data_IF_527938901547
#
_entry.id   IF_527938901547
#
_cell.length_a   1.000
_cell.length_b   1.000
_cell.length_c   1.000
_cell.angle_alpha   90.00
_cell.angle_beta   90.00
_cell.angle_gamma   90.00
#
_symmetry.space_group_name_H-M   'P 1'
#
loop_
_entity.id
_entity.type
_entity.pdbx_description
1 polymer ?
#
# COMPACT_ATOMS: atom_id res chain seq x y z
N UNK A 1 -14.44 -33.06 -26.52
CA UNK A 1 -14.38 -31.78 -26.56
C UNK A 1 -14.04 -31.16 -25.41
N UNK A 2 -13.22 -30.63 -24.92
CA UNK A 2 -12.48 -29.87 -23.91
C UNK A 2 -12.94 -29.58 -22.60
N UNK A 3 -11.93 -30.42 -21.69
CA UNK A 3 -12.23 -29.84 -20.16
C UNK A 3 -10.88 -29.51 -19.68
N UNK A 4 -10.32 -28.13 -20.12
CA UNK A 4 -9.17 -27.67 -20.05
C UNK A 4 -9.65 -27.13 -18.62
N UNK A 5 -8.22 -27.47 -18.26
CA UNK A 5 -7.20 -26.79 -17.21
C UNK A 5 -7.98 -25.79 -16.42
N UNK A 6 -7.87 -26.28 -15.24
CA UNK A 6 -8.25 -25.72 -13.71
C UNK A 6 -7.49 -26.30 -12.80
N UNK A 7 -6.19 -26.24 -13.30
CA UNK A 7 -5.02 -26.77 -12.14
C UNK A 7 -3.62 -26.48 -11.78
N UNK A 8 -3.70 -25.00 -12.06
CA UNK A 8 -2.41 -24.22 -12.05
C UNK A 8 -2.32 -23.47 -10.68
N UNK A 9 -1.33 -23.38 -9.96
CA UNK A 9 -0.98 -22.26 -8.93
C UNK A 9 -1.79 -22.19 -7.71
N UNK A 10 -1.82 -23.58 -6.70
CA UNK A 10 -2.19 -23.09 -5.56
C UNK A 10 -1.10 -23.88 -4.68
N UNK A 11 0.23 -23.70 -5.10
CA UNK A 11 1.62 -24.44 -4.45
C UNK A 11 2.92 -24.01 -4.58
N UNK A 12 3.06 -22.10 -3.96
CA UNK A 12 4.19 -22.16 -3.97
C UNK A 12 3.59 -20.84 -2.62
N UNK A 13 3.79 -21.15 -1.25
CA UNK A 13 4.18 -20.15 -0.25
C UNK A 13 3.79 -21.52 1.24
N UNK A 14 4.45 -22.35 1.36
CA UNK A 14 4.78 -23.09 2.69
C UNK A 14 6.16 -23.42 2.46
N UNK A 15 6.68 -22.76 3.73
CA UNK A 15 7.97 -23.31 4.43
C UNK A 15 9.29 -23.25 3.97
N UNK A 16 9.60 -22.25 4.45
CA UNK A 16 11.55 -22.01 4.51
C UNK A 16 11.14 -21.27 6.12
N UNK A 17 10.72 -21.36 6.62
CA UNK A 17 10.94 -21.51 8.29
C UNK A 17 11.83 -22.40 8.90
N UNK A 18 13.30 -22.00 8.45
CA UNK A 18 14.29 -22.09 9.59
C UNK A 18 15.90 -21.22 9.03
N UNK A 19 16.42 -20.63 9.97
CA UNK A 19 17.71 -19.93 9.94
C UNK A 19 17.95 -18.59 9.10
N UNK A 20 17.44 -17.70 9.59
CA UNK A 20 18.98 -16.32 9.68
C UNK A 20 18.10 -15.72 11.19
N UNK A 21 18.89 -16.40 12.27
CA UNK A 21 18.76 -15.10 13.31
C UNK A 21 20.51 -14.48 12.48
N UNK A 22 19.86 -13.12 12.77
CA UNK A 22 21.64 -12.36 12.55
C UNK A 22 21.03 -11.02 11.60
N UNK A 23 20.42 -10.37 12.21
CA UNK A 23 20.72 -8.89 12.03
C UNK A 23 19.13 -8.12 12.59
N UNK A 24 19.20 -7.75 14.02
CA UNK A 24 18.26 -6.63 14.53
C UNK A 24 18.49 -5.66 13.12
N UNK A 25 17.68 -5.30 12.11
CA UNK A 25 17.11 -4.21 11.64
C UNK A 25 16.39 -3.14 12.85
N UNK A 26 17.07 -2.79 13.93
CA UNK A 26 16.76 -1.60 14.11
C UNK A 26 16.02 -1.09 13.47
N UNK A 27 14.22 -0.85 14.26
CA UNK A 27 13.11 -0.22 13.63
C UNK A 27 13.82 1.35 14.00
N UNK A 28 14.77 1.80 13.20
CA UNK A 28 14.61 3.22 12.96
C UNK A 28 13.54 4.13 12.60
N UNK A 29 12.89 4.40 13.87
CA UNK A 29 12.06 5.42 13.71
C UNK A 29 13.07 6.40 13.73
N UNK A 30 12.19 7.34 12.56
CA UNK A 30 13.30 8.48 12.15
C UNK A 30 12.44 9.04 12.90
N UNK A 31 12.36 9.95 14.29
CA UNK A 31 11.97 10.99 15.08
C UNK A 31 11.30 11.82 14.05
N UNK A 32 10.28 12.04 13.78
CA UNK A 32 9.51 13.08 12.65
C UNK A 32 10.27 14.67 13.25
N UNK A 33 10.48 14.81 14.30
CA UNK A 33 11.28 16.26 14.52
C UNK A 33 13.04 16.58 13.92
N UNK A 34 13.55 16.03 13.57
CA UNK A 34 15.03 15.80 12.87
C UNK A 34 14.98 16.91 11.54
N UNK A 35 14.89 17.83 11.70
CA UNK A 35 15.30 18.97 10.42
C UNK A 35 16.15 18.11 9.32
N UNK A 36 15.23 17.79 8.43
CA UNK A 36 15.57 17.51 7.39
C UNK A 36 16.14 18.25 6.74
N UNK A 37 17.57 18.38 7.00
CA UNK A 37 18.62 19.68 6.50
C UNK A 37 19.10 19.03 4.84
N UNK A 38 19.12 17.73 4.37
CA UNK A 38 19.78 16.88 3.56
C UNK A 38 18.99 16.26 2.37
N UNK A 39 19.51 15.78 1.72
CA UNK A 39 19.04 15.36 0.36
C UNK A 39 18.42 13.91 0.99
N UNK A 40 19.62 13.28 1.38
CA UNK A 40 19.54 11.89 2.04
C UNK A 40 18.45 11.72 2.72
N UNK A 41 18.70 12.14 4.01
CA UNK A 41 17.33 12.03 4.92
C UNK A 41 15.96 12.78 4.29
N UNK A 42 15.81 13.33 3.36
CA UNK A 42 14.93 13.66 2.35
C UNK A 42 14.60 12.58 1.43
N UNK A 43 15.14 11.77 1.27
CA UNK A 43 14.88 10.65 0.43
C UNK A 43 14.79 9.67 1.46
N UNK A 44 15.13 9.39 2.07
CA UNK A 44 14.89 8.49 3.07
C UNK A 44 13.47 8.48 4.11
N UNK A 45 13.31 9.66 4.24
CA UNK A 45 12.02 10.14 5.04
C UNK A 45 10.73 9.93 3.94
N UNK A 46 10.91 10.43 2.42
CA UNK A 46 9.74 9.78 1.40
C UNK A 46 9.78 8.34 1.47
N UNK A 47 10.79 7.94 1.25
CA UNK A 47 10.71 6.25 1.47
C UNK A 47 9.86 5.68 2.48
N UNK A 48 10.34 5.76 3.62
CA UNK A 48 9.55 5.83 4.98
C UNK A 48 8.41 5.86 5.00
N UNK A 49 7.63 6.73 4.70
CA UNK A 49 6.25 6.78 4.63
C UNK A 49 5.26 6.27 2.83
N UNK A 50 6.00 5.99 2.30
CA UNK A 50 5.74 4.80 1.47
C UNK A 50 5.53 3.76 1.54
N UNK A 51 6.34 3.11 2.49
CA UNK A 51 6.66 1.74 3.03
C UNK A 51 5.35 2.05 4.10
N UNK A 52 5.28 2.53 4.83
CA UNK A 52 4.31 2.85 6.06
C UNK A 52 3.36 2.62 5.48
N UNK A 53 2.63 3.49 4.27
CA UNK A 53 1.39 3.41 3.67
C UNK A 53 1.28 1.64 2.89
N UNK A 54 2.02 1.37 2.58
CA UNK A 54 1.96 -0.01 1.92
C UNK A 54 1.63 -1.51 3.34
N UNK A 55 2.23 -0.73 4.63
CA UNK A 55 1.89 -1.38 5.83
C UNK A 55 0.87 -1.34 6.03
N UNK A 56 -0.19 -0.02 6.08
CA UNK A 56 -1.18 0.09 6.33
C UNK A 56 -2.08 -0.76 5.40
N UNK A 57 -1.87 -0.64 4.02
CA UNK A 57 -2.42 -1.41 3.22
C UNK A 57 -2.49 -2.86 3.64
N UNK A 58 -1.20 -3.33 3.35
CA UNK A 58 -1.44 -4.97 3.64
C UNK A 58 -2.00 -5.67 5.33
N UNK A 59 -2.13 -4.89 6.43
CA UNK A 59 -2.70 -5.27 7.62
C UNK A 59 -4.14 -5.18 7.18
N UNK A 60 -4.72 -4.36 6.66
CA UNK A 60 -5.86 -4.17 5.74
C UNK A 60 -6.63 -5.13 4.63
N UNK A 61 -5.72 -5.64 3.72
CA UNK A 61 -6.06 -6.49 3.03
C UNK A 61 -5.46 -8.25 3.81
N UNK A 62 -5.04 -8.38 5.07
CA UNK A 62 -5.07 -9.28 5.20
C UNK A 62 -6.27 -9.51 6.65
N UNK A 63 -6.68 -8.54 7.00
CA UNK A 63 -8.12 -8.16 7.90
C UNK A 63 -9.11 -8.99 6.74
N UNK A 64 -9.44 -8.66 5.67
CA UNK A 64 -10.30 -8.82 4.45
C UNK A 64 -10.33 -10.30 4.02
N UNK A 65 -8.57 -10.90 3.81
CA UNK A 65 -8.74 -11.94 3.36
C UNK A 65 -9.29 -13.05 4.81
N UNK A 66 -8.89 -12.66 6.00
CA UNK A 66 -9.23 -13.36 7.86
C UNK A 66 -11.14 -13.50 7.25
N UNK A 67 -11.35 -12.49 6.91
CA UNK A 67 -12.83 -12.46 6.86
C UNK A 67 -13.66 -13.54 5.87
N UNK A 68 -12.81 -13.10 4.88
CA UNK A 68 -13.25 -14.28 3.70
C UNK A 68 -12.89 -15.51 3.80
N UNK A 69 -11.96 -16.02 4.36
CA UNK A 69 -11.53 -17.27 4.92
C UNK A 69 -12.55 -17.85 6.10
N UNK A 70 -13.11 -17.34 6.49
CA UNK A 70 -13.77 -17.43 7.88
C UNK A 70 -13.02 -17.53 8.75
N UNK A 71 -12.05 -17.00 8.86
CA UNK A 71 -10.56 -17.34 10.22
C UNK A 71 -11.19 -16.27 11.47
N UNK A 72 -12.20 -15.16 11.34
CA UNK A 72 -12.84 -14.63 11.78
C UNK A 72 -14.41 -14.38 11.60
N UNK A 73 -15.37 -14.04 12.50
CA UNK A 73 -16.37 -13.56 12.66
C UNK A 73 -16.44 -12.05 12.75
N UNK A 74 -16.19 -10.92 11.46
CA UNK A 74 -16.31 -9.84 11.27
C UNK A 74 -16.76 -8.91 10.50
N UNK A 75 -17.74 -8.34 10.71
CA UNK A 75 -18.79 -7.14 9.77
C UNK A 75 -17.65 -6.60 9.42
N UNK A 76 -17.46 -6.93 7.89
CA UNK A 76 -16.04 -5.70 7.49
C UNK A 76 -17.01 -4.19 6.91
N UNK A 77 -18.13 -3.83 7.07
CA UNK A 77 -18.96 -2.43 7.03
C UNK A 77 -18.04 -1.44 7.84
N UNK A 78 -17.72 -0.75 6.99
CA UNK A 78 -17.16 0.63 8.07
C UNK A 78 -15.49 0.34 8.69
N UNK A 79 -14.83 -1.06 8.27
CA UNK A 79 -13.89 -1.70 9.11
C UNK A 79 -12.76 -1.05 8.37
N UNK A 80 -12.69 -0.30 7.21
CA UNK A 80 -11.67 0.86 6.73
C UNK A 80 -11.39 1.78 7.08
N UNK A 81 -11.96 2.53 8.12
CA UNK A 81 -12.50 3.89 8.90
C UNK A 81 -10.95 4.10 9.60
N UNK A 82 -10.56 3.13 10.55
CA UNK A 82 -9.31 3.72 11.04
C UNK A 82 -7.88 3.42 10.63
N UNK A 83 -7.88 2.51 9.19
CA UNK A 83 -6.86 2.44 8.16
C UNK A 83 -6.20 3.53 7.28
N UNK A 84 -7.96 4.31 7.10
CA UNK A 84 -7.88 5.41 6.04
C UNK A 84 -7.36 6.24 6.73
N UNK A 85 -7.76 6.46 8.17
CA UNK A 85 -7.12 8.26 9.14
C UNK A 85 -5.60 7.61 9.42
N UNK A 86 -5.29 6.51 9.36
CA UNK A 86 -3.22 6.01 9.01
C UNK A 86 -3.18 6.33 7.92
N UNK A 87 -3.51 6.46 6.95
CA UNK A 87 -3.50 6.51 5.46
C UNK A 87 -3.13 8.43 5.13
N UNK A 88 -4.14 8.91 5.92
CA UNK A 88 -4.81 10.18 5.79
C UNK A 88 -3.56 11.05 6.99
N UNK A 89 -3.14 10.60 8.27
CA UNK A 89 -1.82 10.87 8.58
C UNK A 89 -0.48 10.74 7.89
N UNK A 90 -0.37 9.95 7.63
CA UNK A 90 0.84 9.55 6.90
C UNK A 90 0.96 11.05 5.52
N UNK A 91 -0.05 11.30 5.07
CA UNK A 91 -0.29 12.19 3.53
C UNK A 91 -0.11 13.80 4.43
N UNK A 92 -0.44 13.67 5.49
CA UNK A 92 -0.63 15.20 5.85
C UNK A 92 1.10 14.78 6.24
N UNK A 93 1.69 14.30 7.39
CA UNK A 93 3.36 14.42 7.26
C UNK A 93 4.38 14.71 6.62
N UNK A 94 3.45 14.01 5.19
CA UNK A 94 4.31 14.04 4.32
C UNK A 94 4.03 15.25 3.69
N UNK A 95 2.65 16.00 3.19
CA UNK A 95 2.63 17.27 3.16
C UNK A 95 3.06 18.49 3.78
N UNK A 96 3.11 18.08 5.16
CA UNK A 96 3.84 19.36 6.00
C UNK A 96 5.69 19.39 5.87
N UNK A 97 5.77 17.78 5.51
CA UNK A 97 7.44 18.34 4.84
C UNK A 97 7.77 18.95 4.27
N UNK A 98 9.25 20.03 4.55
CA UNK A 98 9.38 20.99 3.74
C UNK A 98 9.89 20.29 2.80
N UNK A 99 9.90 20.79 1.32
CA UNK A 99 10.68 20.38 0.54
C UNK A 99 12.29 20.41 0.28
N UNK A 100 12.72 19.44 -0.13
CA UNK A 100 14.09 19.63 -0.28
C UNK A 100 14.43 20.21 -2.02
N UNK A 101 15.03 20.80 -2.49
CA UNK A 101 15.44 21.21 -3.45
C UNK A 101 14.81 20.60 -4.94
N UNK A 102 14.70 20.65 -5.80
CA UNK A 102 13.81 19.81 -6.79
C UNK A 102 13.14 18.42 -6.23
N UNK A 103 12.85 18.15 -4.93
CA UNK A 103 12.18 17.21 -4.46
C UNK A 103 10.38 17.57 -4.84
N UNK A 104 10.14 18.22 -5.59
CA UNK A 104 8.58 18.69 -5.43
C UNK A 104 7.88 17.47 -6.04
N UNK A 105 8.29 17.45 -7.66
CA UNK A 105 7.59 16.21 -8.25
C UNK A 105 7.34 14.86 -7.34
N UNK A 106 8.54 14.86 -6.52
CA UNK A 106 8.86 13.29 -6.31
C UNK A 106 7.97 13.08 -4.95
N UNK A 107 7.88 14.17 -4.03
CA UNK A 107 6.88 14.42 -2.69
C UNK A 107 5.31 14.22 -3.31
N UNK A 108 5.55 15.08 -4.46
CA UNK A 108 3.76 15.21 -5.12
C UNK A 108 3.59 13.53 -5.61
N UNK A 109 4.40 12.72 -6.42
CA UNK A 109 4.23 11.21 -6.56
C UNK A 109 3.77 10.54 -5.00
N UNK A 110 4.09 11.02 -4.13
CA UNK A 110 3.85 9.82 -2.84
C UNK A 110 2.23 10.71 -2.35
N UNK A 111 2.54 11.91 -2.78
CA UNK A 111 0.61 12.46 -2.13
C UNK A 111 -0.17 11.83 -3.11
N UNK A 112 0.04 11.21 -4.32
CA UNK A 112 -0.40 10.82 -5.90
C UNK A 112 -0.96 9.44 -4.91
N UNK A 113 0.18 8.41 -4.83
CA UNK A 113 0.30 7.45 -4.17
C UNK A 113 -0.89 6.90 -2.87
N UNK A 114 -0.88 7.76 -2.00
CA UNK A 114 -1.69 8.18 -1.01
C UNK A 114 -3.28 8.09 -1.47
N UNK A 115 -3.31 8.88 -2.08
CA UNK A 115 -4.61 8.94 -2.53
C UNK A 115 -5.58 7.71 -2.93
N UNK A 116 -3.89 7.00 -4.18
CA UNK A 116 -4.61 5.80 -4.52
C UNK A 116 -4.67 4.91 -3.88
N UNK A 117 -3.80 4.51 -2.89
CA UNK A 117 -4.04 3.68 -1.37
C UNK A 117 -5.61 3.71 -0.99
N UNK A 118 -5.97 5.15 -0.80
CA UNK A 118 -7.44 5.33 0.20
C UNK A 118 -8.12 4.80 -0.68
N UNK A 119 -8.69 5.08 -2.14
CA UNK A 119 -9.11 4.51 -3.36
C UNK A 119 -9.31 2.73 -3.72
N UNK A 120 -8.02 1.94 -2.88
CA UNK A 120 -8.07 0.36 -3.47
C UNK A 120 -8.68 0.54 -1.97
N UNK A 121 -8.23 0.78 -0.96
CA UNK A 121 -9.28 -0.16 0.24
C UNK A 121 -10.22 0.57 0.65
N UNK A 122 -10.85 1.18 -0.15
CA UNK A 122 -12.07 1.84 -0.37
C UNK A 122 -13.14 0.96 -1.15
N UNK A 123 -12.07 0.26 -2.29
CA UNK A 123 -12.99 -0.52 -3.08
C UNK A 123 -12.52 -1.93 -2.25
N UNK A 124 -11.63 -1.78 -2.02
CA UNK A 124 -11.57 -3.55 -1.27
C UNK A 124 -12.24 -3.85 -0.02
N UNK A 125 -12.52 -2.80 0.34
CA UNK A 125 -13.95 -2.77 1.28
C UNK A 125 -14.99 -3.59 1.19
N UNK A 126 -15.65 -3.10 0.08
CA UNK A 126 -17.08 -3.04 -0.89
C UNK A 126 -16.76 -4.34 -1.25
N UNK A 127 -15.66 -4.95 -2.53
CA UNK A 127 -15.47 -6.24 -2.81
C UNK A 127 -15.43 -7.14 -1.81
N UNK A 128 -15.03 -7.00 -0.31
CA UNK A 128 -14.86 -7.50 0.67
C UNK A 128 -16.21 -8.04 1.31
N UNK A 129 -17.23 -7.07 1.72
CA UNK A 129 -18.14 -7.37 2.10
C UNK A 129 -18.86 -8.16 0.89
N UNK A 130 -19.18 -7.91 -0.07
CA UNK A 130 -19.92 -8.68 -0.91
C UNK A 130 -19.24 -9.76 -1.03
N UNK A 131 -17.93 -10.19 -0.88
CA UNK A 131 -17.33 -12.02 -0.92
C UNK A 131 -17.59 -12.47 0.16
N UNK A 132 -18.24 -11.65 1.66
CA UNK A 132 -18.61 -12.32 2.68
C UNK A 132 -20.22 -13.02 2.45
N UNK A 133 -20.93 -12.78 1.72
CA UNK A 133 -22.23 -12.71 1.45
C UNK A 133 -22.46 -14.15 0.67
N UNK A 134 -22.86 -14.95 1.45
CA UNK A 134 -23.18 -16.25 0.39
C UNK A 134 -24.10 -16.29 -0.53
N UNK A 135 -24.94 -15.56 -0.60
CA UNK A 135 -25.98 -15.61 -2.23
C UNK A 135 -25.92 -13.91 -2.53
N UNK A 136 -24.40 -12.89 -2.49
CA UNK A 136 -24.34 -12.16 -3.03
C UNK A 136 -24.57 -11.91 -3.75
N UNK A 137 -25.74 -10.61 -5.11
CA UNK A 137 -25.63 -10.67 -6.23
C UNK A 137 -24.48 -10.94 -7.12
N UNK A 138 -24.35 -12.03 -8.15
CA UNK A 138 -23.12 -12.15 -8.70
C UNK A 138 -22.79 -10.89 -10.06
N UNK A 139 -24.00 -10.03 -10.61
CA UNK A 139 -23.09 -8.61 -10.99
C UNK A 139 -22.52 -7.38 -10.31
N UNK A 140 -23.25 -7.76 -9.13
CA UNK A 140 -22.34 -6.49 -7.91
C UNK A 140 -21.22 -6.89 -7.38
N UNK A 141 -21.17 -8.36 -7.33
CA UNK A 141 -19.66 -8.52 -6.98
C UNK A 141 -19.05 -8.38 -8.26
N UNK A 142 -19.26 -8.57 -8.95
CA UNK A 142 -18.23 -8.88 -9.98
C UNK A 142 -17.40 -6.84 -10.74
N UNK A 143 -18.74 -6.42 -10.43
CA UNK A 143 -18.26 -4.61 -10.70
C UNK A 143 -17.13 -4.84 -9.35
N UNK A 144 -17.81 -4.94 -8.44
CA UNK A 144 -16.72 -4.68 -7.24
C UNK A 144 -15.36 -4.76 -7.53
N UNK A 145 -15.08 -6.42 -7.63
CA UNK A 145 -13.94 -7.00 -8.30
C UNK A 145 -13.30 -5.85 -9.56
N UNK A 146 -14.16 -5.78 -10.35
CA UNK A 146 -13.52 -5.06 -11.46
C UNK A 146 -12.58 -3.55 -11.07
N UNK A 147 -13.59 -3.01 -10.51
CA UNK A 147 -13.12 -1.85 -10.02
C UNK A 147 -11.88 -1.70 -9.00
N UNK A 148 -11.77 -3.05 -8.00
CA UNK A 148 -10.76 -2.99 -7.06
C UNK A 148 -9.89 -3.38 -7.99
N UNK A 149 -9.46 -4.51 -9.06
CA UNK A 149 -8.54 -4.35 -9.91
C UNK A 149 -8.57 -3.32 -10.45
N UNK A 150 -8.93 -2.60 -11.24
CA UNK A 150 -8.74 -1.00 -11.93
C UNK A 150 -8.12 -0.35 -11.18
N UNK A 151 -8.12 -0.32 -9.59
CA UNK A 151 -7.62 0.95 -8.41
C UNK A 151 -6.50 0.29 -8.14
N UNK A 152 -6.24 -1.18 -8.31
CA UNK A 152 -4.96 -1.65 -8.03
C UNK A 152 -4.01 -1.54 -9.06
N UNK A 153 -4.27 -1.66 -10.50
CA UNK A 153 -3.36 -1.13 -11.83
C UNK A 153 -3.18 0.12 -11.36
N UNK A 154 -4.01 1.15 -11.23
CA UNK A 154 -3.37 2.59 -10.87
C UNK A 154 -2.68 2.72 -9.88
N UNK A 155 -2.69 1.82 -8.67
CA UNK A 155 -1.74 2.07 -7.56
C UNK A 155 -0.48 1.75 -7.73
N UNK A 156 -0.38 0.39 -8.70
CA UNK A 156 1.15 0.03 -9.30
C UNK A 156 1.70 0.72 -10.55
N UNK A 157 0.61 1.51 -11.30
CA UNK A 157 1.24 2.59 -11.80
C UNK A 157 1.75 3.65 -11.36
N UNK A 158 1.46 4.30 -10.08
CA UNK A 158 1.21 5.36 -9.76
C UNK A 158 3.13 5.26 -8.69
N UNK A 159 2.74 3.85 -8.30
CA UNK A 159 3.99 3.27 -7.44
C UNK A 159 5.28 3.15 -8.41
N UNK A 160 5.08 3.03 -9.50
CA UNK A 160 5.89 2.29 -10.53
C UNK A 160 6.50 4.46 -10.62
N UNK A 161 5.79 5.38 -10.90
CA UNK A 161 6.02 6.84 -11.07
C UNK A 161 6.77 7.26 -9.90
N UNK A 162 6.32 6.78 -8.78
CA UNK A 162 7.40 7.14 -7.13
C UNK A 162 8.36 6.66 -7.72
N UNK A 163 8.81 5.30 -7.87
CA UNK A 163 10.49 4.99 -7.98
C UNK A 163 10.66 5.30 -9.04
N UNK A 164 10.76 6.11 -10.32
CA UNK A 164 11.29 6.61 -10.96
C UNK A 164 11.56 8.11 -10.84
N UNK A 165 10.61 8.32 -10.21
CA UNK A 165 10.92 10.48 -9.90
C UNK A 165 11.68 10.17 -8.50
N UNK A 166 11.48 9.20 -7.99
CA UNK A 166 13.12 9.07 -6.48
C UNK A 166 14.26 8.62 -7.03
N UNK A 167 14.25 7.89 -8.28
CA UNK A 167 15.40 7.88 -9.11
C UNK A 167 15.88 8.88 -9.91
N UNK A 168 15.33 9.41 -10.24
CA UNK A 168 15.81 10.91 -10.71
C UNK A 168 16.04 12.23 -9.72
N UNK A 169 15.72 11.66 -8.37
CA UNK A 169 15.68 13.26 -7.44
C UNK A 169 17.14 12.67 -6.58
N UNK A 170 17.17 11.21 -6.75
CA UNK A 170 19.22 10.65 -6.17
C UNK A 170 20.03 11.37 -7.35
N UNK A 171 19.80 10.76 -8.75
CA UNK A 171 20.94 11.54 -9.56
C UNK A 171 21.03 12.72 -9.61
N UNK A 172 20.43 13.60 -9.48
CA UNK A 172 20.50 15.03 -9.68
C UNK A 172 21.22 15.96 -8.27
N UNK A 173 22.27 16.16 -9.01
CA UNK A 173 23.51 16.95 -8.17
C UNK A 173 23.42 18.80 -7.44
N UNK A 174 22.94 18.67 -6.32
CA UNK A 174 22.88 19.95 -6.45
C UNK A 174 24.14 21.03 -5.22
N UNK A 175 24.93 21.55 -6.58
CA UNK A 175 26.28 22.25 -6.14
C UNK A 175 25.84 23.22 -4.82
N UNK A 176 26.06 23.38 -3.89
CA UNK A 176 26.50 23.81 -3.03
C UNK A 176 26.66 25.42 -3.07
#
# INVERSE_FOLDING_TARGET
MKTLLLSVLSLILVGTLNAQQGAKTTKRNVEVNKRIDNKVAYNYFLLDMIRDIDVVYGEYEELIQRAWSKRIDLDLKGSSGDYLKRIDAIGQTVEEMPIFKGGDDYQKSVLEYTDVVKEKITLLERYGILGTIPDSDINEYNDAEIAFNEATNKGIEVRNKVRKLKSSFEKKTYIQ
#
